data_IF_925519845098
#
_entry.id   IF_925519845098
#
_cell.length_a   1.000
_cell.length_b   1.000
_cell.length_c   1.000
_cell.angle_alpha   90.00
_cell.angle_beta   90.00
_cell.angle_gamma   90.00
#
_symmetry.space_group_name_H-M   'P 1'
#
loop_
_entity.id
_entity.type
_entity.pdbx_description
1 polymer ?
#
# COMPACT_ATOMS: atom_id res chain seq x y z
N UNK A 1 33.25 -65.50 27.28
CA UNK A 1 32.52 -65.31 25.60
C UNK A 1 31.36 -64.69 25.73
N UNK A 2 30.54 -64.05 24.78
CA UNK A 2 29.01 -62.94 24.77
C UNK A 2 28.67 -62.35 25.87
N UNK A 3 29.50 -61.76 26.49
CA UNK A 3 28.84 -60.69 27.46
C UNK A 3 29.55 -58.92 27.29
N UNK A 4 30.88 -58.90 26.30
CA UNK A 4 31.08 -57.83 25.87
C UNK A 4 31.36 -57.05 24.58
N UNK A 5 30.13 -57.15 24.02
CA UNK A 5 29.65 -56.21 22.74
C UNK A 5 28.53 -55.62 22.70
N UNK A 6 28.02 -55.77 23.53
CA UNK A 6 26.40 -55.09 23.13
C UNK A 6 26.61 -53.29 24.39
N UNK A 7 27.77 -52.66 24.66
CA UNK A 7 27.84 -51.29 24.97
C UNK A 7 28.10 -50.28 24.62
N UNK A 8 28.54 -50.32 22.85
CA UNK A 8 29.62 -49.71 22.46
C UNK A 8 28.18 -48.85 20.90
N UNK A 9 27.48 -49.23 20.99
CA UNK A 9 26.73 -49.25 19.82
C UNK A 9 25.84 -47.78 19.76
N UNK A 10 25.82 -47.30 21.23
CA UNK A 10 24.56 -46.20 22.00
C UNK A 10 24.53 -44.50 22.53
N UNK A 11 25.85 -44.01 21.69
CA UNK A 11 26.43 -42.73 21.90
C UNK A 11 26.42 -42.45 20.21
N UNK A 12 25.30 -42.56 19.25
CA UNK A 12 25.29 -41.85 17.90
C UNK A 12 24.26 -40.58 18.67
N UNK A 13 24.98 -39.86 19.09
CA UNK A 13 24.40 -38.28 19.07
C UNK A 13 23.75 -37.90 17.84
N UNK A 14 22.72 -37.94 17.23
CA UNK A 14 21.81 -37.49 15.66
C UNK A 14 21.96 -36.22 16.45
N UNK A 15 22.81 -35.58 15.52
CA UNK A 15 23.02 -34.03 15.60
C UNK A 15 21.39 -33.57 15.33
N UNK A 16 20.06 -33.70 15.61
CA UNK A 16 18.92 -33.59 15.22
C UNK A 16 19.27 -31.64 14.99
N UNK A 17 19.37 -31.23 14.18
CA UNK A 17 19.39 -29.76 13.06
C UNK A 17 17.53 -29.49 13.36
N UNK A 18 17.23 -28.91 14.33
CA UNK A 18 15.51 -28.46 14.39
C UNK A 18 15.62 -27.49 12.77
N UNK A 19 14.58 -27.72 12.20
CA UNK A 19 14.66 -27.38 10.83
C UNK A 19 14.61 -25.86 12.11
N UNK A 20 14.95 -25.24 11.36
CA UNK A 20 14.68 -23.67 11.89
C UNK A 20 13.42 -23.61 10.48
N UNK A 21 12.46 -22.83 11.28
CA UNK A 21 11.08 -22.57 10.73
C UNK A 21 11.26 -21.54 9.56
N UNK A 22 11.31 -22.38 8.44
CA UNK A 22 11.50 -20.93 7.29
C UNK A 22 10.70 -20.10 7.31
N UNK A 23 11.17 -18.37 7.72
CA UNK A 23 10.18 -17.11 7.48
C UNK A 23 8.93 -17.08 6.83
N UNK A 24 7.81 -16.57 6.95
CA UNK A 24 7.10 -16.51 5.67
C UNK A 24 7.04 -14.94 5.13
N UNK A 25 8.06 -15.09 4.32
CA UNK A 25 8.24 -13.89 3.72
C UNK A 25 7.99 -14.17 2.17
N UNK A 26 7.60 -12.83 1.88
CA UNK A 26 8.22 -12.42 0.08
C UNK A 26 8.84 -12.09 0.13
N UNK A 27 10.08 -12.18 -0.92
CA UNK A 27 11.25 -11.13 -0.83
C UNK A 27 11.92 -11.17 -1.92
N UNK A 28 12.47 -10.16 -2.39
CA UNK A 28 13.33 -9.54 -3.86
C UNK A 28 14.37 -8.63 -3.23
N UNK A 29 15.64 -9.17 -4.46
CA UNK A 29 16.73 -8.35 -4.45
C UNK A 29 16.68 -7.11 -5.25
N UNK A 30 15.22 -6.50 -5.93
CA UNK A 30 15.61 -5.42 -6.65
C UNK A 30 14.47 -4.48 -6.71
N UNK A 31 14.08 -3.38 -6.93
CA UNK A 31 12.93 -2.51 -6.59
C UNK A 31 11.65 -3.13 -7.61
N UNK A 32 10.59 -2.42 -6.82
CA UNK A 32 9.51 -2.67 -8.03
C UNK A 32 9.56 -1.73 -9.21
N UNK A 33 10.19 -0.80 -8.91
CA UNK A 33 10.01 0.19 -10.19
C UNK A 33 9.00 0.62 -10.82
N UNK A 34 8.55 0.66 -11.55
CA UNK A 34 7.28 1.47 -12.30
C UNK A 34 5.69 0.70 -12.22
N UNK A 35 6.16 -0.67 -12.09
CA UNK A 35 4.83 -2.22 -11.66
C UNK A 35 4.56 -1.92 -10.34
N UNK A 36 3.30 -1.96 -10.82
CA UNK A 36 2.27 -2.12 -9.13
C UNK A 36 2.58 -3.54 -8.83
N UNK A 37 2.37 -4.47 -9.52
CA UNK A 37 2.05 -5.88 -9.00
C UNK A 37 3.65 -6.40 -8.76
N UNK A 38 4.10 -5.57 -8.87
CA UNK A 38 5.41 -5.93 -7.92
C UNK A 38 5.60 -5.45 -6.58
N UNK A 39 4.79 -5.00 -6.08
CA UNK A 39 4.73 -4.01 -5.16
C UNK A 39 4.09 -5.14 -4.00
N UNK A 40 4.52 -4.76 -2.44
CA UNK A 40 4.19 -5.60 -1.25
C UNK A 40 2.83 -4.76 -0.46
N UNK A 41 2.11 -5.89 -0.81
CA UNK A 41 0.57 -4.92 0.17
C UNK A 41 0.70 -5.33 1.44
N UNK A 42 0.28 -4.30 2.27
CA UNK A 42 -0.16 -4.17 3.54
C UNK A 42 -1.91 -3.50 3.80
N UNK A 43 -2.09 -4.08 4.92
CA UNK A 43 -3.49 -3.45 4.75
C UNK A 43 -3.84 -3.87 6.37
N UNK A 44 -4.78 -2.88 7.08
CA UNK A 44 -5.94 -3.15 8.28
C UNK A 44 -7.19 -3.65 7.93
N UNK A 45 -7.85 -3.70 7.07
CA UNK A 45 -9.26 -4.08 6.24
C UNK A 45 -9.61 -2.68 5.97
N UNK A 46 -9.53 -1.56 6.32
CA UNK A 46 -10.16 -0.08 5.96
C UNK A 46 -9.22 0.50 4.99
N UNK A 47 -7.69 0.90 5.46
CA UNK A 47 -6.31 1.02 5.11
C UNK A 47 -5.97 0.23 4.36
N UNK A 48 -5.05 0.48 3.16
CA UNK A 48 -4.36 -0.71 2.25
C UNK A 48 -3.23 -0.10 1.36
N UNK A 49 -2.22 -0.30 1.54
CA UNK A 49 -1.03 0.15 0.64
C UNK A 49 -0.01 -0.79 0.11
N UNK A 50 0.20 -0.48 -1.29
CA UNK A 50 1.19 -0.83 -1.76
C UNK A 50 2.31 -0.10 -2.25
N UNK A 51 3.71 -1.01 -1.25
CA UNK A 51 5.14 -0.63 -0.99
C UNK A 51 5.88 -0.83 -1.99
N UNK A 52 6.43 -0.20 -2.92
CA UNK A 52 6.78 -0.36 -4.09
C UNK A 52 9.18 -0.57 -3.86
N UNK A 53 9.37 -0.20 -2.65
CA UNK A 53 10.31 -0.21 -2.04
C UNK A 53 11.48 0.40 -3.11
N UNK A 54 11.12 2.14 -3.55
CA UNK A 54 12.09 2.06 -4.91
C UNK A 54 13.15 2.90 -4.26
N UNK A 55 14.37 3.18 -4.28
CA UNK A 55 15.47 4.08 -3.84
C UNK A 55 15.38 5.20 -3.94
N UNK A 56 15.26 5.74 -5.16
CA UNK A 56 15.41 7.13 -5.25
C UNK A 56 14.09 7.74 -4.88
N UNK A 57 12.87 7.34 -5.43
CA UNK A 57 11.65 7.26 -5.21
C UNK A 57 10.79 6.52 -5.22
N UNK A 58 10.42 6.56 -3.40
CA UNK A 58 9.61 5.41 -3.06
C UNK A 58 8.11 5.84 -3.23
N UNK A 59 7.38 4.80 -3.66
CA UNK A 59 5.79 5.08 -3.70
C UNK A 59 5.23 4.26 -2.86
N UNK A 60 4.19 4.82 -2.03
CA UNK A 60 3.00 4.01 -1.51
C UNK A 60 1.80 4.40 -1.66
N UNK A 61 1.52 3.37 -2.82
CA UNK A 61 0.17 4.16 -3.00
C UNK A 61 -0.88 3.29 -1.76
N UNK A 62 -2.11 4.64 -1.69
CA UNK A 62 -3.05 4.48 -0.77
C UNK A 62 -4.22 4.11 -1.27
N UNK A 63 -5.29 3.13 -0.53
CA UNK A 63 -6.70 2.69 -0.48
C UNK A 63 -7.08 3.14 0.58
N UNK A 64 -8.34 3.14 0.73
CA UNK A 64 -9.16 3.00 1.91
C UNK A 64 -10.34 2.75 1.32
N UNK A 65 -11.43 1.37 2.16
CA UNK A 65 -11.99 0.72 1.02
C UNK A 65 -13.51 1.59 0.81
N UNK A 66 -13.82 2.72 1.26
CA UNK A 66 -15.40 3.18 0.82
C UNK A 66 -14.89 4.41 0.02
N UNK A 67 -13.75 4.45 -0.67
CA UNK A 67 -13.01 5.51 -1.71
C UNK A 67 -13.73 5.21 -2.77
N UNK A 68 -14.95 5.21 -3.28
CA UNK A 68 -15.98 4.52 -4.90
C UNK A 68 -16.71 5.43 -5.65
N UNK A 69 -16.49 5.56 -6.85
CA UNK A 69 -17.36 6.36 -7.99
C UNK A 69 -18.38 6.37 -7.65
N UNK A 70 -19.04 7.17 -8.25
CA UNK A 70 -20.40 7.48 -7.99
C UNK A 70 -21.13 8.24 -6.59
N UNK A 71 -22.25 7.59 -6.49
CA UNK A 71 -23.27 7.86 -5.18
C UNK A 71 -24.62 6.95 -5.24
N UNK A 72 -25.24 6.95 -3.74
CA UNK A 72 -26.72 6.33 -4.01
C UNK A 72 -27.45 6.51 -5.33
N UNK A 73 -27.57 4.96 -5.99
CA UNK A 73 -27.97 4.78 -7.22
C UNK A 73 -29.09 3.32 -7.29
N UNK A 74 -29.73 3.27 -7.97
CA UNK A 74 -30.72 1.94 -8.85
C UNK A 74 -30.60 2.03 -9.96
N UNK A 75 -30.12 0.42 -10.20
CA UNK A 75 -29.57 -0.42 -11.54
C UNK A 75 -31.05 -0.93 -11.92
N UNK A 76 -32.05 -1.25 -11.01
CA UNK A 76 -33.08 -1.59 -11.23
C UNK A 76 -33.89 -1.45 -13.06
N UNK A 77 -34.37 -2.59 -13.60
CA UNK A 77 -34.92 -1.93 -15.12
C UNK A 77 -36.06 -2.37 -14.90
N UNK A 78 -37.29 -1.54 -14.86
CA UNK A 78 -38.46 -1.60 -14.71
C UNK A 78 -39.19 -2.26 -15.72
N UNK A 79 -38.86 -3.14 -16.86
CA UNK A 79 -39.28 -3.91 -18.12
C UNK A 79 -39.21 -5.30 -17.37
N UNK A 80 -38.25 -5.38 -16.18
CA UNK A 80 -37.86 -6.44 -15.36
C UNK A 80 -39.13 -7.57 -15.30
N UNK A 81 -40.18 -7.30 -14.39
CA UNK A 81 -40.87 -8.18 -13.99
C UNK A 81 -42.00 -8.31 -15.16
N UNK A 82 -42.57 -7.54 -16.56
CA UNK A 82 -43.34 -7.41 -17.20
C UNK A 82 -42.44 -8.64 -18.33
N UNK A 83 -41.58 -8.64 -18.51
CA UNK A 83 -40.48 -9.64 -19.31
C UNK A 83 -40.63 -10.89 -18.77
N UNK A 84 -40.38 -10.93 -17.40
CA UNK A 84 -39.89 -12.28 -16.84
C UNK A 84 -40.45 -13.73 -17.29
N UNK A 85 -42.08 -13.46 -17.54
CA UNK A 85 -42.90 -14.23 -17.91
C UNK A 85 -42.64 -15.18 -19.58
N UNK A 86 -42.30 -13.90 -20.35
CA UNK A 86 -41.94 -14.25 -21.52
C UNK A 86 -40.62 -15.07 -21.61
N UNK A 87 -39.69 -14.39 -21.30
CA UNK A 87 -38.32 -14.97 -21.13
C UNK A 87 -38.13 -16.16 -20.33
N UNK A 88 -38.75 -16.72 -19.26
CA UNK A 88 -39.15 -18.20 -19.05
C UNK A 88 -39.81 -18.91 -19.92
N UNK A 89 -40.75 -18.68 -20.63
CA UNK A 89 -41.35 -19.78 -21.69
C UNK A 89 -40.62 -20.18 -22.69
N UNK A 90 -39.58 -18.83 -23.43
CA UNK A 90 -38.55 -18.93 -24.12
C UNK A 90 -37.81 -20.25 -24.24
N UNK A 91 -37.08 -20.22 -22.84
CA UNK A 91 -36.15 -21.29 -22.24
C UNK A 91 -36.95 -22.48 -22.25
N UNK A 92 -37.85 -22.67 -22.15
CA UNK A 92 -38.76 -24.00 -21.75
C UNK A 92 -39.23 -24.70 -23.16
N UNK A 93 -39.31 -23.54 -23.85
CA UNK A 93 -39.48 -23.60 -24.99
C UNK A 93 -37.82 -24.19 -26.15
N UNK A 94 -36.84 -24.03 -25.21
CA UNK A 94 -35.82 -24.50 -26.24
C UNK A 94 -35.05 -23.36 -26.89
N UNK A 95 -35.53 -21.93 -26.92
CA UNK A 95 -35.29 -21.15 -27.11
C UNK A 95 -34.19 -19.81 -27.14
N UNK A 96 -33.18 -20.41 -26.90
CA UNK A 96 -32.37 -19.56 -25.70
C UNK A 96 -32.01 -18.36 -26.17
N UNK A 97 -31.56 -18.16 -27.59
CA UNK A 97 -31.04 -16.82 -28.21
C UNK A 97 -32.29 -15.96 -28.32
N UNK A 98 -33.37 -16.39 -28.38
CA UNK A 98 -34.23 -15.07 -28.51
C UNK A 98 -34.94 -14.61 -26.85
N UNK A 99 -34.41 -15.80 -25.95
CA UNK A 99 -34.77 -15.30 -24.74
C UNK A 99 -33.56 -14.29 -24.03
N UNK A 100 -32.22 -14.10 -24.39
CA UNK A 100 -31.35 -13.75 -24.12
C UNK A 100 -31.21 -12.42 -24.64
N UNK A 101 -32.30 -12.22 -26.35
CA UNK A 101 -32.08 -10.91 -26.27
C UNK A 101 -33.12 -10.03 -25.51
N UNK A 102 -34.33 -10.73 -25.23
CA UNK A 102 -35.55 -9.81 -24.41
C UNK A 102 -34.73 -9.51 -23.14
N UNK A 103 -34.36 -10.54 -22.35
CA UNK A 103 -32.97 -10.39 -21.46
C UNK A 103 -31.91 -9.34 -21.48
N UNK A 104 -31.74 -8.99 -22.33
CA UNK A 104 -29.94 -8.29 -22.61
C UNK A 104 -30.96 -6.91 -22.78
N UNK A 105 -32.43 -6.76 -22.89
CA UNK A 105 -32.79 -5.74 -23.05
C UNK A 105 -33.44 -5.24 -21.75
N UNK A 106 -34.26 -5.98 -21.05
CA UNK A 106 -35.50 -6.06 -20.17
C UNK A 106 -34.70 -6.22 -18.43
N UNK A 107 -34.17 -7.14 -18.35
CA UNK A 107 -33.28 -6.94 -17.50
C UNK A 107 -31.92 -6.29 -16.95
N UNK A 108 -30.77 -5.76 -17.70
CA UNK A 108 -30.05 -5.27 -18.06
C UNK A 108 -30.12 -4.12 -17.25
N UNK A 109 -29.50 -3.28 -16.20
CA UNK A 109 -29.50 -2.54 -15.85
C UNK A 109 -29.56 -1.08 -17.09
N UNK A 110 -30.06 -0.19 -17.27
CA UNK A 110 -30.29 1.02 -18.35
C UNK A 110 -29.28 2.94 -17.82
N UNK A 111 -28.59 2.52 -16.41
CA UNK A 111 -28.16 3.55 -16.01
C UNK A 111 -26.51 3.09 -15.54
N UNK A 112 -26.44 2.30 -14.17
CA UNK A 112 -25.08 1.58 -14.11
C UNK A 112 -25.16 0.64 -13.67
N UNK A 113 -23.91 -0.04 -13.95
CA UNK A 113 -23.58 -1.32 -13.97
C UNK A 113 -22.43 -1.62 -12.47
N UNK A 114 -22.41 -1.00 -12.00
CA UNK A 114 -22.06 -0.77 -10.91
C UNK A 114 -20.67 0.28 -10.77
N UNK A 115 -20.21 0.64 -9.53
CA UNK A 115 -19.12 1.67 -9.52
C UNK A 115 -17.76 1.40 -9.56
N UNK A 116 -16.69 1.74 -9.83
CA UNK A 116 -15.33 1.87 -9.64
C UNK A 116 -14.92 2.17 -8.22
N UNK A 117 -14.30 1.57 -7.98
CA UNK A 117 -13.49 1.22 -6.59
C UNK A 117 -11.99 2.63 -7.37
N UNK A 118 -11.64 3.26 -6.27
CA UNK A 118 -10.36 4.53 -6.96
C UNK A 118 -9.33 4.54 -5.62
N UNK A 119 -8.48 4.71 -6.50
CA UNK A 119 -7.37 4.86 -5.38
C UNK A 119 -7.52 6.25 -4.80
N UNK A 120 -6.56 6.48 -3.17
CA UNK A 120 -6.33 7.90 -2.56
C UNK A 120 -5.81 8.48 -3.34
N UNK A 121 -4.57 7.79 -4.05
CA UNK A 121 -3.23 8.18 -4.46
C UNK A 121 -2.01 7.63 -3.98
N UNK A 122 -0.75 8.61 -4.29
CA UNK A 122 0.04 8.03 -4.24
C UNK A 122 1.15 9.07 -2.64
N UNK A 123 1.01 8.22 -1.99
CA UNK A 123 2.46 8.81 -1.18
C UNK A 123 3.94 8.72 -1.86
N UNK A 124 4.50 10.33 -2.10
CA UNK A 124 5.70 9.68 -2.66
C UNK A 124 6.55 10.20 -2.04
N UNK A 125 8.12 9.80 -1.98
CA UNK A 125 8.97 10.06 -1.06
C UNK A 125 10.59 10.04 -1.73
N UNK A 126 10.85 11.12 -2.26
CA UNK A 126 12.01 11.45 -3.22
C UNK A 126 13.25 11.69 -1.62
N UNK A 127 14.45 10.91 -2.39
CA UNK A 127 15.64 10.52 -1.74
C UNK A 127 16.55 11.10 -2.80
N UNK A 128 16.81 12.44 -2.78
CA UNK A 128 18.22 13.00 -3.55
C UNK A 128 19.93 12.59 -3.03
N UNK A 129 20.19 12.24 -4.90
CA UNK A 129 21.31 11.37 -4.25
C UNK A 129 21.73 10.22 -4.27
N UNK A 130 20.52 9.21 -3.69
CA UNK A 130 20.28 7.76 -3.91
C UNK A 130 19.87 6.91 -4.99
N UNK A 131 20.50 7.56 -5.85
CA UNK A 131 20.80 7.29 -7.52
C UNK A 131 21.75 6.00 -7.51
N UNK A 132 22.43 5.51 -7.24
CA UNK A 132 23.29 5.08 -6.89
C UNK A 132 23.79 3.60 -5.42
N UNK A 133 23.29 2.82 -5.47
CA UNK A 133 23.16 2.15 -4.14
C UNK A 133 23.78 0.75 -4.41
N UNK A 134 23.65 -0.09 -3.21
CA UNK A 134 24.39 -1.63 -3.16
C UNK A 134 23.68 -2.32 -2.20
N UNK A 135 23.81 -3.57 -1.58
CA UNK A 135 22.88 -3.97 -1.02
C UNK A 135 21.40 -3.95 -0.67
N UNK A 136 21.21 -4.19 -1.98
CA UNK A 136 19.26 -4.12 -1.72
C UNK A 136 18.99 -5.03 -1.30
N UNK A 137 17.96 -4.90 -0.48
CA UNK A 137 16.86 -6.14 -0.29
C UNK A 137 15.37 -5.38 0.28
N UNK A 138 14.24 -6.07 -0.11
CA UNK A 138 13.51 -5.82 0.09
C UNK A 138 12.26 -7.26 0.34
N UNK A 139 11.42 -7.23 1.65
CA UNK A 139 10.41 -8.25 1.86
C UNK A 139 9.04 -7.69 2.81
N UNK A 140 8.33 -8.80 2.66
CA UNK A 140 6.99 -8.74 3.56
C UNK A 140 6.76 -10.04 4.46
N UNK A 141 7.06 -9.44 5.58
CA UNK A 141 6.95 -10.93 6.64
C UNK A 141 5.78 -10.72 6.53
N UNK A 142 4.87 -11.88 6.53
CA UNK A 142 3.26 -12.22 6.28
C UNK A 142 3.16 -12.58 8.11
N UNK A 143 4.12 -13.53 8.84
CA UNK A 143 4.18 -13.68 10.30
C UNK A 143 4.20 -12.41 10.94
N UNK A 144 4.13 -10.86 10.76
CA UNK A 144 4.47 -9.70 11.46
C UNK A 144 3.08 -8.74 11.00
N UNK A 145 3.16 -8.85 9.43
CA UNK A 145 2.53 -7.82 8.08
C UNK A 145 3.32 -6.72 8.45
N UNK A 146 4.74 -6.81 8.36
CA UNK A 146 5.61 -5.71 7.91
C UNK A 146 6.54 -5.76 6.67
N UNK A 147 6.12 -4.80 6.20
CA UNK A 147 7.51 -4.54 4.97
C UNK A 147 8.55 -4.19 5.11
N UNK A 148 9.69 -4.61 4.85
CA UNK A 148 11.15 -3.76 4.87
C UNK A 148 11.63 -3.55 3.45
N UNK A 149 12.41 -2.39 3.68
CA UNK A 149 13.50 -2.12 2.49
C UNK A 149 14.46 -1.57 3.13
N UNK A 150 15.46 -2.35 2.72
CA UNK A 150 17.42 -1.88 3.34
C UNK A 150 18.39 -1.74 1.78
N UNK A 151 19.39 -0.72 1.84
CA UNK A 151 20.33 -0.76 0.68
C UNK A 151 21.14 0.56 1.33
N UNK A 152 22.26 0.32 0.95
CA UNK A 152 23.28 1.02 0.97
C UNK A 152 23.87 2.55 -0.08
N UNK A 153 23.88 3.68 0.70
CA UNK A 153 24.57 4.33 -0.41
C UNK A 153 25.50 5.14 0.20
N UNK A 154 26.51 5.46 -0.20
CA UNK A 154 28.23 6.23 0.15
C UNK A 154 28.05 5.42 2.07
N UNK A 155 28.27 4.26 1.78
CA UNK A 155 28.62 3.87 3.52
C UNK A 155 27.42 4.00 4.52
N UNK A 156 26.55 4.16 3.62
CA UNK A 156 25.24 4.38 4.51
C UNK A 156 24.40 3.75 4.40
N UNK A 157 24.41 2.54 5.33
CA UNK A 157 22.90 1.53 5.32
C UNK A 157 21.52 2.49 5.58
N UNK A 158 20.37 2.23 5.15
CA UNK A 158 19.12 3.29 5.19
C UNK A 158 18.48 1.92 5.31
N UNK A 159 16.81 1.98 5.88
CA UNK A 159 15.99 0.98 6.04
C UNK A 159 15.02 1.28 6.15
N UNK A 160 14.15 1.20 5.72
CA UNK A 160 12.60 1.70 5.55
C UNK A 160 11.61 0.22 6.28
N UNK A 161 10.49 0.19 7.41
CA UNK A 161 9.57 -0.35 7.81
C UNK A 161 8.21 -0.39 7.73
N UNK A 162 7.41 -1.00 7.22
CA UNK A 162 5.84 -0.07 6.81
C UNK A 162 5.10 -1.67 7.23
N UNK A 163 4.03 -0.76 7.81
CA UNK A 163 2.53 -1.40 8.05
C UNK A 163 1.51 -0.82 8.35
N UNK A 164 0.20 -1.53 7.96
CA UNK A 164 -1.28 -0.91 8.35
C UNK A 164 -1.47 -1.22 9.47
N UNK A 165 -1.53 -0.42 10.69
CA UNK A 165 -1.98 -0.93 12.31
C UNK A 165 -3.77 -0.84 12.23
N UNK A 166 -4.17 -2.14 12.65
CA UNK A 166 -5.39 -2.61 12.77
C UNK A 166 -5.80 -1.64 14.17
N UNK A 167 -5.18 -1.69 15.34
CA UNK A 167 -5.42 -1.28 15.94
C UNK A 167 -5.93 0.42 16.58
N UNK A 168 -4.34 0.73 15.93
CA UNK A 168 -4.33 2.24 15.82
C UNK A 168 -5.28 2.95 14.38
N UNK A 169 -5.47 2.16 13.76
CA UNK A 169 -6.15 2.45 12.00
C UNK A 169 -5.30 3.66 10.90
N UNK A 170 -4.39 3.21 11.09
CA UNK A 170 -3.03 4.11 10.29
C UNK A 170 -2.45 3.18 9.52
N UNK A 171 -2.00 3.89 8.28
CA UNK A 171 -0.66 2.90 7.72
C UNK A 171 0.78 4.23 8.08
N UNK A 172 1.84 3.04 8.75
CA UNK A 172 3.21 3.74 9.54
C UNK A 172 4.38 3.12 8.61
N UNK A 173 5.41 4.26 8.14
CA UNK A 173 6.78 3.82 7.97
C UNK A 173 7.75 4.42 8.71
N UNK A 174 8.14 3.60 9.05
CA UNK A 174 9.84 4.20 9.78
C UNK A 174 10.63 4.01 8.66
N UNK A 175 11.47 4.91 8.87
CA UNK A 175 12.63 5.54 8.36
C UNK A 175 13.72 5.85 9.04
N UNK A 176 15.26 4.62 8.86
CA UNK A 176 16.57 4.97 9.71
C UNK A 176 17.49 5.36 8.75
N UNK A 177 18.57 5.76 9.29
CA UNK A 177 19.86 5.76 8.71
C UNK A 177 21.14 5.47 9.50
N UNK A 178 22.16 4.28 8.96
CA UNK A 178 22.67 4.04 10.05
C UNK A 178 23.76 5.09 10.94
N UNK A 179 24.27 5.87 9.86
CA UNK A 179 24.92 7.15 10.51
C UNK A 179 23.88 8.39 10.35
N UNK A 180 24.18 9.22 11.92
CA UNK A 180 23.18 10.09 12.36
C UNK A 180 23.52 11.47 11.16
N UNK A 181 22.30 12.15 11.03
CA UNK A 181 22.48 12.87 10.04
C UNK A 181 22.52 13.02 8.63
N UNK A 182 22.26 11.29 8.05
CA UNK A 182 22.16 11.26 6.93
C UNK A 182 20.90 10.96 6.31
N UNK A 183 19.66 11.35 6.87
CA UNK A 183 18.39 10.58 6.21
C UNK A 183 17.83 12.33 5.94
N UNK A 184 17.54 12.45 4.22
CA UNK A 184 16.96 13.49 3.88
C UNK A 184 16.33 13.13 2.71
N UNK A 185 14.71 13.80 2.55
CA UNK A 185 13.89 13.60 1.57
C UNK A 185 13.08 14.40 1.34
N UNK A 186 12.42 14.42 0.66
CA UNK A 186 11.16 15.41 0.37
C UNK A 186 9.13 14.52 -0.09
N UNK A 187 8.38 14.66 0.83
CA UNK A 187 7.38 13.76 0.54
C UNK A 187 6.36 14.68 -0.14
N UNK A 188 5.59 14.11 -0.71
CA UNK A 188 4.47 14.36 -1.92
C UNK A 188 3.63 13.53 -2.17
N UNK A 189 1.99 14.51 -2.17
CA UNK A 189 0.77 13.55 -2.65
C UNK A 189 1.15 13.63 -4.54
N UNK A 190 1.11 12.28 -5.21
CA UNK A 190 1.19 12.24 -6.76
C UNK A 190 -0.12 11.26 -7.14
N UNK A 191 -0.21 11.60 -8.07
CA UNK A 191 -1.90 10.73 -8.77
C UNK A 191 -2.50 10.82 -8.29
N UNK A 192 -3.29 11.96 -7.72
CA UNK A 192 -3.84 12.37 -7.07
C UNK A 192 -5.80 11.64 -7.96
N UNK A 193 -6.73 11.85 -7.68
CA UNK A 193 -8.02 11.90 -8.46
C UNK A 193 -8.15 13.36 -9.01
N UNK A 194 -8.52 13.60 -10.24
CA UNK A 194 -9.14 14.56 -10.96
C UNK A 194 -9.24 15.88 -10.26
N UNK A 195 -9.83 16.26 -8.96
CA UNK A 195 -10.75 17.58 -8.14
C UNK A 195 -10.17 16.77 -7.14
N UNK A 196 -9.09 17.07 -6.88
CA UNK A 196 -7.99 16.47 -5.28
C UNK A 196 -7.28 18.23 -5.17
N UNK A 197 -7.34 18.54 -3.83
CA UNK A 197 -6.04 19.42 -3.54
C UNK A 197 -5.34 18.75 -2.71
N UNK A 198 -3.75 19.12 -2.93
CA UNK A 198 -2.58 19.21 -2.23
C UNK A 198 -2.05 19.90 -1.79
N UNK A 199 -2.14 20.03 -0.26
CA UNK A 199 -1.77 21.10 0.84
C UNK A 199 -0.82 20.38 1.95
N UNK A 200 0.16 21.42 2.20
CA UNK A 200 0.86 21.32 3.38
C UNK A 200 -0.06 22.58 4.82
N UNK A 201 -0.40 22.01 5.94
CA UNK A 201 -0.68 22.70 7.01
C UNK A 201 0.17 23.82 7.81
N UNK A 202 -0.80 24.15 8.46
CA UNK A 202 0.31 25.02 9.41
C UNK A 202 0.86 24.13 10.86
N UNK A 203 0.04 22.65 11.00
CA UNK A 203 0.72 21.74 11.51
C UNK A 203 1.97 21.26 10.95
N UNK A 204 2.26 21.17 9.66
CA UNK A 204 3.72 20.49 9.08
C UNK A 204 2.69 19.26 8.73
N UNK A 205 1.46 19.03 8.37
CA UNK A 205 0.71 17.80 7.59
C UNK A 205 0.56 18.06 6.07
N UNK A 206 1.09 16.31 5.03
CA UNK A 206 0.74 16.84 3.96
C UNK A 206 -0.52 16.35 3.79
N UNK A 207 -1.28 17.01 3.23
CA UNK A 207 -2.92 16.56 3.09
C UNK A 207 -3.18 16.45 1.23
N UNK A 208 -3.97 15.59 1.02
CA UNK A 208 -4.82 15.15 -0.11
C UNK A 208 -6.19 15.60 0.24
N UNK A 209 -7.17 16.15 -0.57
CA UNK A 209 -8.65 16.34 -0.34
C UNK A 209 -9.22 16.19 -1.70
N UNK A 210 -10.20 15.63 -1.67
CA UNK A 210 -11.02 15.30 -3.01
C UNK A 210 -12.37 14.88 -2.55
N UNK A 211 -13.07 14.67 -3.79
CA UNK A 211 -14.34 14.15 -4.25
C UNK A 211 -13.90 13.09 -5.13
N UNK A 212 -14.74 11.95 -4.81
CA UNK A 212 -14.40 10.80 -6.15
C UNK A 212 -15.21 11.07 -7.50
N UNK A 213 -14.65 10.04 -8.52
CA UNK A 213 -15.18 10.80 -10.03
C UNK A 213 -16.69 10.00 -9.98
N UNK A 214 -17.45 10.79 -11.25
CA UNK A 214 -18.89 10.44 -11.67
C UNK A 214 -18.04 9.27 -12.55
N UNK A 215 -19.40 8.15 -12.62
CA UNK A 215 -19.26 6.96 -13.29
C UNK A 215 -20.50 6.64 -13.69
N UNK A 216 -20.79 5.80 -14.97
CA UNK A 216 -22.09 5.80 -15.87
C UNK A 216 -23.31 6.68 -15.46
N UNK A 217 -22.90 7.44 -15.52
CA UNK A 217 -24.28 8.82 -15.36
C UNK A 217 -24.70 9.20 -14.24
N UNK A 218 -23.91 8.52 -13.00
CA UNK A 218 -23.74 8.38 -11.68
C UNK A 218 -22.88 9.96 -11.20
N UNK A 219 -23.39 11.12 -9.89
CA UNK A 219 -22.52 11.98 -9.57
C UNK A 219 -21.38 11.06 -8.70
N UNK A 220 -20.48 11.31 -8.49
CA UNK A 220 -19.56 11.46 -7.42
C UNK A 220 -19.47 12.09 -6.33
N UNK A 221 -19.73 10.83 -5.27
CA UNK A 221 -20.61 12.16 -3.96
C UNK A 221 -19.48 11.78 -2.90
N UNK A 222 -18.81 10.55 -2.93
CA UNK A 222 -17.68 10.37 -1.76
C UNK A 222 -16.85 11.64 -1.45
N UNK A 223 -16.74 12.25 -0.45
CA UNK A 223 -15.45 13.16 -0.23
C UNK A 223 -15.12 12.40 0.51
N UNK A 224 -13.31 12.72 0.78
CA UNK A 224 -12.03 11.60 0.89
C UNK A 224 -10.91 12.94 1.41
N UNK A 225 -10.00 12.67 2.83
CA UNK A 225 -9.03 13.35 3.08
C UNK A 225 -8.27 12.29 3.63
N UNK A 226 -7.08 12.28 2.47
CA UNK A 226 -5.67 11.56 3.40
C UNK A 226 -4.53 12.65 3.81
N UNK A 227 -3.99 12.07 5.06
CA UNK A 227 -3.59 12.83 5.74
C UNK A 227 -1.83 12.31 5.84
N UNK A 228 -1.02 12.95 5.51
CA UNK A 228 0.13 12.75 6.18
C UNK A 228 1.54 13.22 7.07
N UNK A 229 1.58 12.63 8.30
CA UNK A 229 2.23 13.82 9.10
C UNK A 229 3.58 12.87 9.39
N UNK A 230 4.90 13.46 9.80
CA UNK A 230 5.88 12.95 9.86
C UNK A 230 6.13 13.40 11.06
N UNK A 231 6.88 12.59 12.17
CA UNK A 231 7.33 12.61 13.35
C UNK A 231 8.92 12.15 13.21
N UNK A 232 9.59 13.30 13.61
CA UNK A 232 10.69 13.19 13.65
C UNK A 232 11.44 12.93 15.29
N UNK A 233 12.94 12.41 15.05
CA UNK A 233 13.96 12.58 15.97
C UNK A 233 15.12 12.80 15.72
N UNK A 234 15.22 13.85 15.77
CA UNK A 234 16.06 14.41 15.29
C UNK A 234 16.09 15.17 13.78
N UNK A 235 16.84 16.00 13.02
CA UNK A 235 16.62 16.98 12.48
C UNK A 235 15.57 18.31 12.00
N UNK A 236 15.37 18.35 11.15
CA UNK A 236 13.82 19.77 10.63
C UNK A 236 13.40 19.56 9.50
N UNK A 237 11.71 19.58 9.86
CA UNK A 237 10.76 19.74 8.92
C UNK A 237 10.30 20.76 8.22
N UNK A 238 10.69 21.06 7.24
CA UNK A 238 9.44 22.26 6.42
C UNK A 238 9.04 21.70 5.54
N UNK A 239 7.66 22.80 5.05
CA UNK A 239 7.04 23.27 3.97
C UNK A 239 8.23 23.58 3.10
N UNK A 240 7.85 23.46 1.47
CA UNK A 240 8.34 23.71 0.74
C UNK A 240 7.62 24.75 -0.29
N UNK A 241 7.97 25.76 -1.17
CA UNK A 241 7.22 26.34 -2.11
C UNK A 241 7.41 25.65 -3.50
N UNK A 242 6.19 25.55 -4.04
CA UNK A 242 4.19 25.68 -3.67
C UNK A 242 4.44 24.35 -2.43
N UNK A 243 3.33 24.92 -1.58
CA UNK A 243 3.00 24.29 -0.18
C UNK A 243 2.58 22.79 -0.56
N UNK A 244 2.60 21.84 -1.71
CA UNK A 244 2.99 20.54 -2.06
C UNK A 244 3.76 19.53 -1.51
N UNK A 245 5.27 20.11 -0.93
CA UNK A 245 6.13 19.43 -0.42
C UNK A 245 6.40 19.42 0.81
N UNK A 246 6.61 18.50 1.63
CA UNK A 246 7.60 18.57 3.12
C UNK A 246 8.78 18.22 2.99
N UNK A 247 9.51 18.78 3.03
CA UNK A 247 11.35 18.62 3.18
C UNK A 247 11.71 18.75 4.38
N UNK A 248 12.50 17.35 4.59
CA UNK A 248 13.09 17.33 5.88
C UNK A 248 14.50 17.46 5.64
N UNK A 249 15.22 17.93 6.58
CA UNK A 249 16.02 18.52 6.21
C UNK A 249 17.40 18.07 7.73
N UNK A 250 19.07 17.58 7.37
CA UNK A 250 20.12 17.03 8.37
C UNK A 250 20.03 18.67 8.95
N UNK A 251 20.21 18.81 10.42
CA UNK A 251 20.79 19.76 11.61
C UNK A 251 22.18 19.77 11.39
N UNK A 252 22.73 21.30 11.02
CA UNK A 252 23.78 21.26 10.73
C UNK A 252 24.56 20.41 12.35
N UNK A 253 26.29 20.07 12.33
CA UNK A 253 26.63 18.69 12.96
C UNK A 253 26.51 19.43 14.52
N UNK A 254 25.79 18.51 15.30
CA UNK A 254 25.57 18.28 16.85
C UNK A 254 25.85 17.23 17.33
N UNK A 255 26.72 16.86 17.90
CA UNK A 255 27.30 15.62 18.48
C UNK A 255 26.51 14.64 19.98
N UNK A 256 25.48 13.93 19.17
CA UNK A 256 24.97 13.42 20.00
C UNK A 256 24.83 11.89 19.46
N UNK A 257 24.81 10.28 19.99
CA UNK A 257 24.54 9.02 19.80
C UNK A 257 23.72 8.53 19.68
N UNK A 258 22.98 8.95 18.86
CA UNK A 258 21.40 7.78 18.84
C UNK A 258 21.13 8.01 17.43
N UNK A 259 20.66 6.66 16.87
CA UNK A 259 20.29 6.67 15.29
C UNK A 259 18.97 7.20 15.67
N UNK A 260 18.58 8.09 14.64
CA UNK A 260 17.11 8.29 14.52
C UNK A 260 15.90 8.10 13.79
N UNK A 261 14.74 8.27 14.70
CA UNK A 261 13.38 6.93 14.13
C UNK A 261 12.72 8.24 13.80
N UNK A 262 12.31 7.74 12.28
CA UNK A 262 11.48 8.45 11.67
C UNK A 262 9.69 7.87 12.04
N UNK A 263 8.81 8.53 12.05
CA UNK A 263 7.79 7.62 11.81
C UNK A 263 6.38 8.66 11.11
N UNK A 264 6.37 7.90 9.36
CA UNK A 264 5.24 8.78 9.18
C UNK A 264 3.72 7.94 8.97
N UNK A 265 2.57 8.77 9.85
CA UNK A 265 1.65 8.24 9.87
C UNK A 265 0.40 8.65 9.05
N UNK A 266 -0.14 7.96 8.10
CA UNK A 266 -1.40 8.05 7.07
C UNK A 266 -2.54 7.74 7.82
N UNK A 267 -3.53 8.73 8.02
CA UNK A 267 -5.00 8.68 8.65
C UNK A 267 -5.82 8.66 7.30
#
# INVERSE_FOLDING_TARGET
MKIFFAVCFLFITTVCFSQTKPGLKLWYNQPSGTTWENALPIGNGRLGAMVYGNVEKEIIQLNEHTVWSGGPNRNDNPMALDSLARIRQLIFAGKQKEAEKIANQAIITKKSHGQMFQPVGNLQLAFAGHGTYSDYYRELDIEKAVTKTSYTVNGVTYTREALASFPDRVVVMRLTASKPGSLSFNASFTKPLPKTVVQTTAAKELTTTGTTMDHDGVKGLVNFKGIARIKLDGGRLQPTTPRSLLKMLIPPPFIFPLPPTLTITTM
#
